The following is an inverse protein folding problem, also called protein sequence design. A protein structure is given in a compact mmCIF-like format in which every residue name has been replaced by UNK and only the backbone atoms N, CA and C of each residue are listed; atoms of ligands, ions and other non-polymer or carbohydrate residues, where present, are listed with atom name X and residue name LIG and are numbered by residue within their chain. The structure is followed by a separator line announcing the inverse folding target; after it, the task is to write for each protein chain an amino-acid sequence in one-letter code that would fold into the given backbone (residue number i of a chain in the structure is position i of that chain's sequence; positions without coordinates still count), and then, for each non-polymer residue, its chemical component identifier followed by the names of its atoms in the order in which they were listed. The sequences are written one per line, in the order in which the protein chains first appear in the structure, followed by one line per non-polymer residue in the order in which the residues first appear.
data_IF_882762841921
#
_entry.id   IF_882762841921
#
_cell.length_a   1.000
_cell.length_b   1.000
_cell.length_c   1.000
_cell.angle_alpha   90.00
_cell.angle_beta   90.00
_cell.angle_gamma   90.00
#
_symmetry.space_group_name_H-M   'P 1'
#
loop_
_entity.id
_entity.type
_entity.pdbx_description
1 polymer ?
#
# COMPACT_ATOMS: atom_id res chain seq x y z
N UNK A 1 8.62 -14.33 -10.03
CA UNK A 1 8.67 -13.48 -9.39
C UNK A 1 7.21 -13.40 -7.97
N UNK A 2 7.41 -14.07 -7.22
CA UNK A 2 6.19 -14.01 -6.14
C UNK A 2 5.55 -12.50 -5.27
N UNK A 3 6.64 -11.93 -5.52
CA UNK A 3 5.86 -10.64 -5.32
C UNK A 3 4.78 -10.03 -5.94
N UNK A 4 5.17 -9.88 -7.29
CA UNK A 4 4.30 -9.52 -8.34
C UNK A 4 3.10 -9.65 -8.56
N UNK A 5 2.90 -11.33 -8.12
CA UNK A 5 1.71 -12.07 -8.41
C UNK A 5 0.71 -11.42 -6.82
N UNK A 6 1.09 -11.69 -5.98
CA UNK A 6 0.77 -11.28 -4.30
C UNK A 6 0.35 -9.75 -4.40
N UNK A 7 1.62 -8.96 -5.29
CA UNK A 7 0.37 -7.44 -5.28
C UNK A 7 -0.50 -7.17 -6.32
N UNK A 8 -0.72 -8.53 -7.62
CA UNK A 8 -1.67 -8.09 -8.56
C UNK A 8 -3.03 -8.53 -7.53
N UNK A 9 -2.72 -9.87 -6.89
CA UNK A 9 -4.07 -10.20 -6.19
C UNK A 9 -4.51 -9.19 -5.18
N UNK A 10 -3.68 -8.75 -4.02
CA UNK A 10 -4.11 -7.31 -3.60
C UNK A 10 -4.49 -6.69 -4.23
N UNK A 11 -4.09 -6.08 -5.04
CA UNK A 11 -4.73 -4.63 -6.16
C UNK A 11 -6.52 -5.37 -6.74
N UNK A 12 -6.19 -6.59 -6.99
CA UNK A 12 -7.93 -7.02 -7.59
C UNK A 12 -9.15 -6.91 -6.34
N UNK A 13 -8.46 -7.35 -4.74
CA UNK A 13 -9.38 -7.47 -3.56
C UNK A 13 -9.43 -5.93 -3.26
N UNK A 14 -8.24 -5.46 -3.68
CA UNK A 14 -8.69 -3.87 -2.81
C UNK A 14 -9.69 -3.34 -3.17
N UNK A 15 -10.84 -3.04 -2.02
CA UNK A 15 -12.14 -2.19 -1.92
C UNK A 15 -13.05 -2.48 -2.76
N UNK A 16 -13.46 -3.91 -3.29
CA UNK A 16 -14.07 -4.62 -4.09
C UNK A 16 -15.79 -4.29 -3.66
N UNK A 17 -15.90 -4.41 -1.84
CA UNK A 17 -16.74 -4.78 -1.45
C UNK A 17 -17.32 -2.88 -1.27
N UNK A 18 -16.58 -2.26 -1.33
CA UNK A 18 -16.66 -0.59 -1.19
C UNK A 18 -16.85 0.47 -2.47
N UNK A 19 -16.75 -0.09 -3.08
CA UNK A 19 -17.10 0.94 -4.35
C UNK A 19 -15.55 1.42 -4.84
N UNK A 20 -16.12 2.43 -5.88
CA UNK A 20 -14.69 2.94 -6.81
C UNK A 20 -14.21 3.88 -6.09
N UNK A 21 -14.76 4.50 -5.06
CA UNK A 21 -14.12 5.79 -4.20
C UNK A 21 -13.34 5.39 -3.49
N UNK A 22 -13.53 4.11 -2.18
CA UNK A 22 -12.82 3.43 -1.51
C UNK A 22 -11.58 2.82 -1.89
N UNK A 23 -11.96 2.44 -3.10
CA UNK A 23 -11.08 1.35 -3.75
C UNK A 23 -9.69 3.07 -4.01
N UNK A 24 -10.18 3.82 -4.65
CA UNK A 24 -9.14 5.02 -4.91
C UNK A 24 -8.87 5.92 -3.68
N UNK A 25 -9.23 5.68 -2.68
CA UNK A 25 -9.01 6.65 -1.22
C UNK A 25 -7.96 5.57 -0.61
N UNK A 26 -7.69 4.12 -0.52
CA UNK A 26 -6.80 2.86 -0.22
C UNK A 26 -5.52 3.22 -1.51
N UNK A 27 -5.67 3.06 -2.13
CA UNK A 27 -4.73 3.45 -3.72
C UNK A 27 -4.01 5.07 -3.21
N UNK A 28 -4.61 5.76 -3.14
CA UNK A 28 -3.95 7.23 -2.48
C UNK A 28 -3.24 6.89 -1.55
N UNK A 29 -3.62 6.29 -0.32
CA UNK A 29 -2.73 6.34 1.30
C UNK A 29 -1.40 5.38 0.88
N UNK A 30 -2.23 3.75 0.00
CA UNK A 30 -0.45 3.50 -0.46
C UNK A 30 0.85 3.93 -1.06
N UNK A 31 0.17 4.82 -2.35
CA UNK A 31 0.94 5.54 -2.74
C UNK A 31 1.69 6.40 -1.92
N UNK A 32 0.79 7.20 -1.41
CA UNK A 32 1.43 7.93 -0.19
C UNK A 32 2.52 7.62 0.65
N UNK A 33 2.27 6.35 1.06
CA UNK A 33 2.93 5.68 1.75
C UNK A 33 4.24 5.27 1.28
N UNK A 34 4.31 4.57 0.17
CA UNK A 34 5.45 3.87 -0.95
C UNK A 34 6.26 5.37 -1.31
N UNK A 35 5.80 6.75 -1.79
CA UNK A 35 6.15 7.69 -2.30
C UNK A 35 7.14 8.15 -0.97
N UNK A 36 6.60 8.45 0.31
CA UNK A 36 7.66 8.86 1.33
C UNK A 36 8.53 7.64 1.70
N UNK A 37 8.63 6.83 1.78
CA UNK A 37 9.80 5.75 1.88
C UNK A 37 10.90 6.33 0.69
N UNK A 38 10.32 6.47 -0.73
CA UNK A 38 10.97 6.63 -1.84
C UNK A 38 11.24 8.03 -1.62
N UNK A 39 11.26 8.91 -1.56
CA UNK A 39 11.67 10.45 -0.95
C UNK A 39 12.39 10.52 0.12
N UNK A 40 12.77 9.27 0.86
CA UNK A 40 13.27 9.42 2.14
C UNK A 40 13.33 8.10 2.64
N UNK A 41 14.14 7.24 1.98
CA UNK A 41 14.71 5.96 2.34
C UNK A 41 15.38 5.68 3.59
N UNK A 42 15.75 6.47 4.25
CA UNK A 42 16.82 6.35 5.32
C UNK A 42 15.76 7.25 6.86
N UNK A 43 14.09 7.72 6.54
CA UNK A 43 13.89 7.93 7.69
C UNK A 43 12.63 6.99 8.06
N UNK A 44 13.47 6.40 9.02
CA UNK A 44 12.40 5.72 9.90
C UNK A 44 10.90 5.78 10.50
N UNK A 45 10.79 7.16 10.20
CA UNK A 45 9.10 7.51 10.37
C UNK A 45 8.27 6.81 9.39
N UNK A 46 8.85 7.08 7.95
CA UNK A 46 8.31 6.52 6.71
C UNK A 46 8.27 5.08 6.62
N UNK A 47 8.71 4.50 7.82
CA UNK A 47 9.03 3.04 7.50
C UNK A 47 8.47 2.21 8.56
N UNK A 48 7.24 2.87 9.40
CA UNK A 48 6.80 2.52 10.27
C UNK A 48 5.24 2.98 10.52
N UNK A 49 4.26 2.34 10.07
CA UNK A 49 3.02 2.79 10.58
C UNK A 49 2.43 1.91 11.65
N UNK A 50 1.98 2.99 12.30
CA UNK A 50 0.43 2.68 13.62
C UNK A 50 -0.54 2.20 12.79
N UNK A 51 -1.24 1.21 13.02
CA UNK A 51 -2.69 0.71 12.58
C UNK A 51 -3.80 1.27 13.08
N UNK A 52 -3.63 1.29 14.34
CA UNK A 52 -4.30 2.10 14.88
C UNK A 52 -4.75 3.69 14.65
N UNK A 53 -3.33 4.57 13.67
CA UNK A 53 -3.76 5.79 12.98
C UNK A 53 -5.19 5.88 12.35
N UNK A 54 -6.15 6.68 12.38
CA UNK A 54 -7.46 6.65 12.51
C UNK A 54 -7.77 6.52 10.71
N UNK A 55 -6.57 7.72 9.90
CA UNK A 55 -6.73 7.65 8.69
C UNK A 55 -6.26 6.59 8.19
N UNK A 56 -5.18 5.65 8.65
CA UNK A 56 -5.12 4.64 8.20
C UNK A 56 -6.19 3.01 7.96
N UNK A 57 -5.94 3.38 9.45
CA UNK A 57 -7.22 2.63 9.87
C UNK A 57 -8.55 2.52 8.90
N UNK A 58 -9.13 3.80 8.65
CA UNK A 58 -10.26 3.64 7.81
C UNK A 58 -10.03 3.74 6.65
N UNK A 59 -8.71 4.40 5.87
CA UNK A 59 -8.83 4.41 4.58
C UNK A 59 -8.07 3.49 3.68
N UNK A 60 -7.36 2.42 4.67
CA UNK A 60 -6.76 1.77 4.04
C UNK A 60 -7.20 0.10 4.63
N UNK A 61 -6.77 -0.31 6.19
CA UNK A 61 -7.03 -1.06 6.68
C UNK A 61 -8.04 -1.73 6.69
N UNK A 62 -9.26 -1.04 6.48
CA UNK A 62 -10.98 -1.61 6.96
C UNK A 62 -10.75 -1.81 5.23
N UNK A 63 -10.51 -1.29 3.85
CA UNK A 63 -10.40 -1.72 3.13
C UNK A 63 -10.59 -3.04 2.70
N UNK A 64 -11.51 -3.98 1.78
CA UNK A 64 -10.58 -5.57 1.89
C UNK A 64 -9.38 -4.77 0.22
N UNK A 65 -8.38 -6.31 1.28
CA UNK A 65 -7.10 -5.95 0.84
C UNK A 65 -6.37 -5.20 1.14
N UNK A 66 -6.55 -3.92 1.73
CA UNK A 66 -5.47 -2.79 2.45
C UNK A 66 -4.63 -3.23 2.51
N UNK A 67 -4.57 -4.27 3.70
CA UNK A 67 -3.37 -5.21 4.76
C UNK A 67 -2.59 -5.89 3.69
N UNK A 68 -3.20 -6.89 2.49
CA UNK A 68 -2.51 -7.41 1.96
C UNK A 68 -1.90 -6.83 0.90
N UNK A 69 -1.89 -5.54 0.54
CA UNK A 69 -1.60 -4.80 -0.21
C UNK A 69 0.30 -3.94 0.49
N UNK A 70 -0.22 -3.56 1.34
CA UNK A 70 0.79 -3.62 2.65
C UNK A 70 1.89 -4.41 2.49
N UNK A 71 1.58 -6.14 3.03
CA UNK A 71 2.47 -6.87 3.12
C UNK A 71 3.02 -7.27 1.72
N UNK A 72 2.28 -6.59 0.63
CA UNK A 72 2.78 -6.88 -0.85
C UNK A 72 4.20 -6.15 -0.77
N UNK A 73 3.77 -4.56 -0.60
CA UNK A 73 4.88 -4.03 -0.54
C UNK A 73 5.95 -3.93 0.49
N UNK A 74 6.24 -5.18 0.91
CA UNK A 74 7.14 -5.37 2.02
C UNK A 74 6.84 -5.00 3.74
N UNK A 75 5.90 -4.23 4.01
CA UNK A 75 5.72 -4.66 5.41
C UNK A 75 5.29 -5.42 6.19
N UNK A 76 5.68 -5.39 7.09
CA UNK A 76 6.01 -7.03 8.05
C UNK A 76 5.11 -5.90 9.73
N UNK A 77 4.23 -7.10 10.19
CA UNK A 77 3.74 -7.08 11.72
C UNK A 77 5.03 -6.77 12.97
N UNK A 78 5.44 -5.72 12.99
CA UNK A 78 6.46 -6.56 14.14
C UNK A 78 5.85 -5.16 15.65
N UNK A 79 5.87 -6.05 16.66
CA UNK A 79 5.44 -5.47 18.13
C UNK A 79 3.93 -4.60 17.89
N UNK A 80 2.69 -5.10 17.12
CA UNK A 80 1.72 -4.15 17.07
C UNK A 80 1.35 -3.20 15.86
N UNK A 81 2.80 -3.01 15.38
CA UNK A 81 2.93 -1.81 13.96
C UNK A 81 3.13 -2.74 12.60
N UNK A 82 2.78 -1.87 11.18
CA UNK A 82 3.49 -2.24 10.30
C UNK A 82 4.66 -1.20 10.06
N UNK A 83 5.92 -2.81 10.11
CA UNK A 83 7.11 -1.99 9.93
C UNK A 83 7.68 -2.30 8.05
N UNK A 84 8.43 -1.67 7.65
CA UNK A 84 8.75 -1.85 6.62
C UNK A 84 10.54 -1.92 6.51
N UNK A 85 10.95 -3.37 6.61
CA UNK A 85 12.56 -3.67 7.01
C UNK A 85 13.63 -2.87 5.86
N UNK A 86 14.63 -2.30 6.54
CA UNK A 86 15.44 -1.44 5.48
C UNK A 86 15.91 -2.50 4.72
N UNK A 87 16.18 -4.19 4.53
CA UNK A 87 16.43 -5.00 3.73
C UNK A 87 15.36 -4.73 1.99
N UNK A 88 14.03 -4.08 2.26
CA UNK A 88 13.12 -4.19 1.01
C UNK A 88 13.63 -2.80 0.49
N UNK A 89 14.17 -3.09 -0.50
CA UNK A 89 14.62 -1.93 -1.65
C UNK A 89 13.29 -1.08 -2.03
N UNK A 90 14.05 0.06 -2.13
CA UNK A 90 13.00 1.25 -2.98
C UNK A 90 12.49 0.95 -4.45
N UNK A 91 13.13 0.17 -5.14
CA UNK A 91 12.67 -0.11 -6.25
C UNK A 91 11.46 -1.20 -6.11
N UNK A 92 11.64 -1.87 -5.33
CA UNK A 92 10.14 -2.95 -4.92
C UNK A 92 8.66 -1.32 -4.76
N UNK A 93 9.35 -0.49 -4.27
CA UNK A 93 8.59 0.65 -3.75
C UNK A 93 7.92 1.32 -4.77
N UNK A 94 9.06 2.05 -5.70
CA UNK A 94 8.59 1.97 -7.18
C UNK A 94 7.58 1.41 -8.00
N UNK A 95 7.59 0.01 -7.97
CA UNK A 95 7.42 -0.89 -8.44
C UNK A 95 5.51 -1.22 -8.00
N UNK A 96 5.84 -0.77 -6.86
CA UNK A 96 4.17 -1.14 -6.00
C UNK A 96 3.68 0.32 -6.64
N UNK A 97 4.60 1.57 -5.97
CA UNK A 97 3.56 2.99 -6.69
C UNK A 97 3.16 2.89 -8.18
N UNK A 98 4.23 2.28 -9.47
CA UNK A 98 3.46 2.60 -10.28
C UNK A 98 2.56 1.80 -10.80
N UNK A 99 2.32 0.61 -10.34
CA UNK A 99 1.31 -0.60 -10.09
C UNK A 99 -0.03 0.08 -9.81
N UNK A 100 -0.25 0.98 -8.24
CA UNK A 100 -1.36 1.63 -8.39
C UNK A 100 -1.73 2.67 -8.83
N UNK A 101 -0.97 3.56 -9.39
CA UNK A 101 -1.03 4.46 -10.05
C UNK A 101 -1.91 3.85 -11.72
N UNK A 102 -1.13 3.38 -12.25
CA UNK A 102 -2.18 2.36 -13.53
C UNK A 102 -3.34 2.17 -12.96
N UNK A 103 -3.27 1.28 -11.54
CA UNK A 103 -4.89 1.13 -11.30
C UNK A 103 -5.59 1.95 -10.94
N UNK A 104 -5.60 3.13 -10.72
CA UNK A 104 -5.95 4.19 -10.82
C UNK A 104 -6.71 4.69 -12.37
N UNK A 105 -6.02 5.19 -13.08
CA UNK A 105 -6.26 5.49 -14.51
C UNK A 105 -6.88 4.75 -15.14
N UNK A 106 -6.53 3.48 -14.67
CA UNK A 106 -7.40 2.42 -15.80
C UNK A 106 -9.31 2.52 -15.36
N UNK A 107 -9.56 3.44 -14.38
CA UNK A 107 -10.94 3.67 -13.59
C UNK A 107 -11.66 5.03 -14.23
N UNK A 108 -10.68 6.04 -14.47
CA UNK A 108 -10.88 7.51 -15.02
C UNK A 108 -11.20 7.76 -16.47
N UNK A 109 -11.05 6.20 -17.26
CA UNK A 109 -11.32 6.48 -19.11
C UNK A 109 -12.72 5.74 -19.24
N UNK A 110 -13.30 4.94 -18.40
CA UNK A 110 -14.67 3.92 -18.27
C UNK A 110 -15.76 4.60 -17.91
#
# INVERSE_FOLDING_TARGET
DGIAEEMSKALQCLGLEGGAERRATALRVLMKLAKNVIEAPDDARFRSINPENTIIKERLLQAEGGKAALMAMGFEEQLGLLVLPRSVPVARLRSAHAAFEAAIKRKGDA
#
